data_IF_078318816134
#
_entry.id   IF_078318816134
#
_cell.length_a   1.000
_cell.length_b   1.000
_cell.length_c   1.000
_cell.angle_alpha   90.00
_cell.angle_beta   90.00
_cell.angle_gamma   90.00
#
_symmetry.space_group_name_H-M   'P 1'
#
loop_
_entity.id
_entity.type
_entity.pdbx_description
1 polymer ?
#
# COMPACT_ATOMS: atom_id res chain seq x y z
N UNK A 1 -11.27 8.73 -7.43
CA UNK A 1 -10.44 7.89 -5.98
C UNK A 1 -10.29 6.96 -5.43
N UNK A 2 -9.24 6.18 -5.90
CA UNK A 2 -9.30 4.58 -5.98
C UNK A 2 -9.09 4.28 -4.29
N UNK A 3 -9.87 3.30 -3.86
CA UNK A 3 -9.52 2.67 -2.08
C UNK A 3 -8.51 1.74 -2.46
N UNK A 4 -7.89 1.56 -1.47
CA UNK A 4 -7.35 0.16 -1.05
C UNK A 4 -7.75 -1.13 -1.58
N UNK A 5 -9.16 -1.18 -1.38
CA UNK A 5 -9.62 -2.31 -1.75
C UNK A 5 -9.67 -2.48 -3.40
N UNK A 6 -9.72 -1.48 -4.29
CA UNK A 6 -9.37 -1.27 -5.98
C UNK A 6 -8.52 -1.52 -6.34
N UNK A 7 -7.19 -1.42 -5.58
CA UNK A 7 -5.90 -1.90 -5.95
C UNK A 7 -5.54 -3.29 -5.41
N UNK A 8 -6.26 -3.37 -3.80
CA UNK A 8 -6.19 -4.99 -4.10
C UNK A 8 -6.49 -6.08 -4.84
N UNK A 9 -7.84 -5.54 -5.78
CA UNK A 9 -8.51 -6.22 -6.27
C UNK A 9 -7.39 -6.81 -7.75
N UNK A 10 -6.63 -5.65 -8.48
CA UNK A 10 -5.77 -5.43 -9.38
C UNK A 10 -4.09 -6.21 -9.14
N UNK A 11 -4.67 -6.29 -7.69
CA UNK A 11 -2.86 -7.43 -7.49
C UNK A 11 -2.24 -8.98 -8.01
N UNK A 12 -1.69 -9.34 -8.44
CA UNK A 12 -1.53 -10.98 -8.35
C UNK A 12 -1.71 -11.56 -6.81
N UNK A 13 -2.92 -12.82 -6.97
CA UNK A 13 -3.06 -13.14 -6.06
C UNK A 13 -2.13 -13.40 -4.58
N UNK A 14 -0.92 -14.00 -5.09
CA UNK A 14 -0.18 -13.50 -3.88
C UNK A 14 0.35 -12.57 -2.95
N UNK A 15 0.41 -11.40 -3.94
CA UNK A 15 0.70 -9.57 -3.19
C UNK A 15 -0.61 -9.22 -2.75
N UNK A 16 -1.91 -9.89 -3.33
CA UNK A 16 -2.96 -9.42 -2.67
C UNK A 16 -3.13 -9.94 -1.55
N UNK A 17 -2.80 -11.35 -1.27
CA UNK A 17 -2.97 -11.94 0.34
C UNK A 17 -1.92 -11.37 1.21
N UNK A 18 -0.64 -11.11 0.70
CA UNK A 18 0.51 -10.63 1.34
C UNK A 18 0.14 -9.31 1.58
N UNK A 19 -0.34 -8.13 0.90
CA UNK A 19 -0.67 -6.92 1.51
C UNK A 19 -2.00 -7.25 1.95
N UNK A 20 -3.18 -7.52 2.04
CA UNK A 20 -4.19 -7.82 2.99
C UNK A 20 -3.81 -8.07 4.34
N UNK A 21 -2.84 -8.97 4.55
CA UNK A 21 -2.13 -9.75 5.44
C UNK A 21 -1.55 -8.35 6.46
N UNK A 22 -0.58 -7.57 6.37
CA UNK A 22 0.38 -6.69 6.34
C UNK A 22 -1.02 -5.22 6.80
N UNK A 23 -1.62 -5.32 6.20
CA UNK A 23 -3.06 -3.81 5.95
C UNK A 23 -3.63 -4.40 7.06
N UNK A 24 -4.07 -5.68 7.26
CA UNK A 24 -4.94 -6.31 8.54
C UNK A 24 -4.41 -6.18 9.84
N UNK A 25 -3.02 -6.36 10.04
CA UNK A 25 -1.81 -6.40 11.23
C UNK A 25 -2.11 -4.57 11.39
N UNK A 26 -1.97 -4.32 9.98
CA UNK A 26 -1.82 -2.89 10.63
C UNK A 26 -3.21 -2.12 11.39
N UNK A 27 -4.14 -1.95 10.92
CA UNK A 27 -5.42 -1.91 11.19
C UNK A 27 -5.80 -2.36 12.70
N UNK A 28 -5.50 -3.94 13.33
CA UNK A 28 -5.46 -4.16 14.32
C UNK A 28 -4.67 -3.64 15.87
N UNK A 29 -3.29 -3.34 14.79
CA UNK A 29 -2.25 -2.85 15.98
C UNK A 29 -1.96 -1.59 16.45
N UNK A 30 -2.20 -0.67 14.98
CA UNK A 30 -2.78 0.90 15.27
C UNK A 30 -3.73 1.58 15.19
N UNK A 31 -3.87 1.47 16.57
CA UNK A 31 -5.59 2.07 16.62
C UNK A 31 -5.75 3.66 16.51
N UNK A 32 -6.19 4.16 15.75
CA UNK A 32 -6.34 5.33 15.93
C UNK A 32 -5.52 5.89 14.20
N UNK A 33 -4.90 5.29 13.66
CA UNK A 33 -4.50 5.10 11.88
C UNK A 33 -5.52 5.33 11.27
N UNK A 34 -5.12 6.40 10.19
CA UNK A 34 -5.86 6.66 8.57
C UNK A 34 -5.34 5.74 7.70
N UNK A 35 -5.87 5.28 7.02
CA UNK A 35 -5.45 4.59 5.68
C UNK A 35 -6.10 5.60 4.56
N UNK A 36 -4.78 5.64 3.62
CA UNK A 36 -5.04 6.09 2.29
C UNK A 36 -4.33 5.15 1.55
N UNK A 37 -5.11 5.32 0.02
CA UNK A 37 -4.16 4.85 -1.25
C UNK A 37 -3.37 6.58 -1.97
N UNK A 38 -2.66 6.40 -2.19
CA UNK A 38 -2.07 7.06 -3.39
C UNK A 38 -0.51 6.95 -3.53
N UNK A 39 -0.26 7.42 -4.91
CA UNK A 39 0.66 6.93 -5.68
C UNK A 39 0.96 5.16 -6.10
N UNK A 40 0.24 4.69 -6.10
CA UNK A 40 0.02 3.23 -5.63
C UNK A 40 0.39 2.39 -4.62
N UNK A 41 0.52 3.22 -3.43
CA UNK A 41 1.23 3.14 -1.94
C UNK A 41 0.11 3.23 -1.31
N UNK A 42 -0.16 2.14 0.08
CA UNK A 42 -0.86 1.86 0.88
C UNK A 42 -0.12 2.97 2.02
N UNK A 43 -0.27 4.34 2.50
CA UNK A 43 -0.16 4.95 3.41
C UNK A 43 -0.95 4.90 4.91
N UNK A 44 -0.50 5.01 5.89
CA UNK A 44 -0.94 5.14 7.00
C UNK A 44 -0.65 5.70 7.96
N UNK A 45 -1.52 6.91 8.27
CA UNK A 45 -1.22 8.24 8.72
C UNK A 45 -1.39 8.22 10.08
N UNK A 46 -1.07 8.87 11.34
CA UNK A 46 -1.43 9.14 12.96
C UNK A 46 -0.83 10.48 12.93
N UNK A 47 -1.41 11.32 13.05
CA UNK A 47 -0.56 12.67 12.75
C UNK A 47 0.18 12.95 12.19
N UNK A 48 0.24 12.82 10.99
CA UNK A 48 1.17 12.99 9.51
C UNK A 48 1.86 11.65 9.09
N UNK A 49 2.43 11.15 8.02
CA UNK A 49 2.51 9.22 7.15
C UNK A 49 3.17 8.80 8.79
N UNK A 50 3.32 7.57 8.60
CA UNK A 50 3.98 6.61 9.92
C UNK A 50 4.33 5.24 8.77
N UNK A 51 3.46 4.79 8.30
CA UNK A 51 3.82 3.93 7.44
C UNK A 51 3.71 3.95 6.25
N UNK A 52 4.12 3.24 5.06
CA UNK A 52 3.82 3.19 3.34
C UNK A 52 3.87 1.47 3.19
N UNK A 53 3.13 1.12 2.26
CA UNK A 53 3.51 0.21 1.91
C UNK A 53 3.52 -0.24 0.56
N UNK A 54 4.35 -0.76 -0.44
CA UNK A 54 4.77 -1.10 -1.82
C UNK A 54 4.45 -2.15 -2.27
N UNK A 55 3.54 -2.55 -3.38
CA UNK A 55 3.57 -4.19 -3.68
C UNK A 55 5.06 -3.37 -5.34
N UNK A 56 5.95 -4.59 -4.86
CA UNK A 56 6.82 -4.40 -6.13
C UNK A 56 6.34 -5.72 -7.06
N UNK A 57 7.11 -6.33 -8.26
CA UNK A 57 6.97 -7.08 -9.06
C UNK A 57 6.89 -8.54 -8.28
N UNK A 58 7.69 -8.97 -8.04
CA UNK A 58 7.73 -10.21 -6.53
C UNK A 58 8.19 -10.10 -5.03
N UNK A 59 7.65 -8.41 -4.59
CA UNK A 59 8.67 -8.59 -3.81
C UNK A 59 7.51 -7.35 -2.72
N UNK A 60 7.56 -7.32 -1.63
CA UNK A 60 6.69 -6.02 -0.97
C UNK A 60 7.38 -5.33 0.11
N UNK A 61 7.37 -3.96 -0.05
CA UNK A 61 8.36 -3.21 0.66
C UNK A 61 7.59 -2.08 2.22
N UNK A 62 8.07 -2.33 3.13
CA UNK A 62 6.84 -2.12 4.42
C UNK A 62 8.31 -0.23 4.66
N UNK A 63 7.91 0.53 4.75
CA UNK A 63 8.51 2.04 4.52
C UNK A 63 7.68 2.28 6.36
N UNK A 64 8.64 2.77 6.88
CA UNK A 64 8.48 3.23 8.72
C UNK A 64 8.66 4.32 8.73
N UNK A 65 8.23 5.26 9.34
CA UNK A 65 8.74 6.70 9.68
C UNK A 65 9.83 6.90 10.74
N UNK A 66 9.59 6.28 12.00
CA UNK A 66 9.89 5.89 12.82
C UNK A 66 11.68 5.28 13.01
N UNK A 67 12.77 5.85 12.81
CA UNK A 67 14.52 5.36 12.80
C UNK A 67 14.57 4.77 13.69
N UNK A 68 14.35 5.03 14.87
CA UNK A 68 14.82 4.04 16.48
C UNK A 68 14.13 2.84 16.34
N UNK A 69 12.54 2.51 15.80
CA UNK A 69 12.10 1.70 15.74
C UNK A 69 12.41 1.15 14.52
N UNK A 70 13.12 1.29 13.68
CA UNK A 70 13.41 0.19 12.52
C UNK A 70 14.89 0.18 12.78
N UNK A 71 15.21 0.67 13.42
CA UNK A 71 17.00 0.24 13.60
C UNK A 71 17.16 -1.06 14.45
N UNK A 72 16.24 -1.11 15.47
CA UNK A 72 16.18 -2.14 16.40
C UNK A 72 16.19 -3.54 16.15
N UNK A 73 15.58 -3.58 14.42
CA UNK A 73 15.00 -5.19 14.19
C UNK A 73 16.29 -5.26 12.54
N UNK A 74 17.18 -4.28 12.18
CA UNK A 74 18.43 -4.22 11.15
C UNK A 74 18.87 -5.62 11.69
N UNK A 75 19.40 -6.02 12.79
CA UNK A 75 19.89 -7.92 13.01
C UNK A 75 18.79 -9.00 12.66
N UNK A 76 17.63 -8.45 12.17
CA UNK A 76 16.36 -9.62 12.15
C UNK A 76 15.70 -9.80 10.79
N UNK A 77 15.45 -8.53 10.49
CA UNK A 77 15.01 -8.21 8.90
C UNK A 77 15.92 -7.21 8.14
N UNK A 78 15.54 -7.74 6.63
CA UNK A 78 16.02 -7.44 5.40
C UNK A 78 16.02 -5.60 5.43
N UNK A 79 16.41 -5.09 6.27
CA UNK A 79 16.23 -3.58 6.24
C UNK A 79 17.17 -2.81 5.29
N UNK A 80 16.72 -1.28 5.29
CA UNK A 80 17.50 -0.52 4.63
C UNK A 80 17.03 0.85 5.31
N UNK A 81 17.99 1.13 6.35
CA UNK A 81 18.75 2.19 6.91
C UNK A 81 17.95 3.67 6.60
N UNK A 82 18.72 3.63 5.15
CA UNK A 82 18.55 4.72 3.89
C UNK A 82 17.54 5.34 3.72
N UNK A 83 16.78 4.75 3.31
CA UNK A 83 15.12 4.43 2.63
C UNK A 83 14.07 4.01 4.20
N UNK A 84 14.33 3.68 4.90
CA UNK A 84 14.18 3.25 6.19
C UNK A 84 12.74 1.96 5.92
N UNK A 85 13.37 0.97 5.16
CA UNK A 85 12.09 0.49 4.12
C UNK A 85 12.68 -1.19 4.90
N UNK A 86 11.56 -2.07 5.07
CA UNK A 86 11.82 -3.28 5.21
C UNK A 86 11.17 -4.17 3.53
N UNK A 87 11.80 -5.14 3.00
CA UNK A 87 11.99 -5.63 1.87
C UNK A 87 11.38 -7.38 2.21
N UNK A 88 10.77 -7.65 1.33
CA UNK A 88 9.84 -8.79 1.96
C UNK A 88 9.94 -9.29 0.56
N UNK A 89 11.12 -9.97 0.15
CA UNK A 89 11.30 -11.07 -1.26
C UNK A 89 10.65 -12.33 -0.93
N UNK A 90 10.14 -12.80 -0.01
CA UNK A 90 9.72 -13.94 0.04
C UNK A 90 7.86 -13.88 0.67
N UNK A 91 6.90 -13.58 -0.12
CA UNK A 91 5.75 -12.86 0.42
C UNK A 91 4.87 -14.09 1.27
N UNK A 92 5.05 -15.51 1.25
CA UNK A 92 4.83 -16.44 1.67
C UNK A 92 5.01 -16.61 3.03
N UNK A 93 6.60 -16.05 3.59
CA UNK A 93 7.15 -16.22 4.70
C UNK A 93 7.50 -14.61 5.23
N UNK A 94 6.17 -13.96 5.25
CA UNK A 94 6.26 -12.62 6.29
C UNK A 94 6.62 -12.75 7.45
N UNK A 95 7.27 -12.02 8.18
CA UNK A 95 7.56 -12.12 9.71
C UNK A 95 6.39 -11.36 10.50
N UNK A 96 5.22 -11.60 10.29
CA UNK A 96 4.23 -10.94 10.90
C UNK A 96 4.30 -10.63 12.83
N UNK A 97 5.03 -11.19 13.34
CA UNK A 97 5.08 -11.00 14.48
C UNK A 97 6.38 -9.83 14.92
N UNK A 98 7.34 -9.79 13.79
CA UNK A 98 8.43 -9.05 13.64
C UNK A 98 7.64 -7.38 13.55
N UNK A 99 6.81 -7.56 12.16
CA UNK A 99 5.66 -6.30 11.66
C UNK A 99 4.76 -6.31 13.10
N UNK A 100 4.48 -6.86 13.78
CA UNK A 100 3.15 -6.28 14.64
C UNK A 100 4.08 -5.55 15.52
N UNK A 101 5.31 -6.05 15.97
CA UNK A 101 6.16 -5.32 16.88
C UNK A 101 6.50 -3.76 16.78
N UNK A 102 6.81 -3.90 15.36
CA UNK A 102 7.44 -2.61 14.68
C UNK A 102 6.24 -1.41 14.65
N UNK A 103 5.24 -2.41 14.28
CA UNK A 103 4.10 -1.33 14.17
C UNK A 103 3.15 -0.61 15.64
N UNK A 104 3.24 -1.64 16.80
CA UNK A 104 2.81 -1.02 18.04
C UNK A 104 4.67 0.08 18.40
N UNK A 105 5.56 -0.23 18.06
CA UNK A 105 6.57 0.41 18.89
C UNK A 105 6.73 1.96 17.95
N UNK A 106 6.10 1.54 16.82
CA UNK A 106 5.97 3.15 15.94
C UNK A 106 4.93 3.66 16.35
N UNK A 107 3.69 3.55 16.73
CA UNK A 107 2.26 4.59 17.16
C UNK A 107 2.91 4.97 18.63
N UNK A 108 3.94 4.36 19.25
CA UNK A 108 4.26 4.29 20.76
C UNK A 108 5.35 5.71 20.63
N UNK A 109 6.39 5.30 19.78
CA UNK A 109 7.34 6.48 19.40
C UNK A 109 6.71 7.75 19.10
N UNK A 110 5.68 7.42 18.06
CA UNK A 110 5.06 8.74 17.10
C UNK A 110 4.00 9.44 18.56
N UNK A 111 3.66 8.63 19.21
CA UNK A 111 2.47 9.19 20.53
C UNK A 111 3.81 10.51 20.97
N UNK A 112 4.84 9.42 21.48
CA UNK A 112 5.73 10.46 22.08
C UNK A 112 6.36 11.90 21.61
N UNK A 113 6.75 11.82 20.22
CA UNK A 113 7.10 12.77 19.36
C UNK A 113 6.25 13.78 19.15
N UNK A 114 4.85 13.39 18.91
CA UNK A 114 3.77 14.45 18.89
C UNK A 114 3.41 15.22 20.06
N UNK A 115 3.71 14.75 20.93
CA UNK A 115 3.59 15.02 22.75
C UNK A 115 4.80 16.12 22.91
N UNK A 116 5.85 16.33 21.60
CA UNK A 116 7.13 17.06 21.87
C UNK A 116 6.88 18.02 20.92
N UNK A 117 5.64 18.37 20.19
CA UNK A 117 5.13 19.14 18.91
C UNK A 117 6.06 18.45 17.63
N UNK A 118 6.45 17.73 17.38
CA UNK A 118 7.64 16.95 16.16
C UNK A 118 7.06 15.95 15.37
N UNK A 119 5.93 16.57 14.15
CA UNK A 119 5.05 15.73 13.25
C UNK A 119 6.00 15.57 12.16
N UNK A 120 6.42 14.54 11.79
CA UNK A 120 7.01 14.78 10.22
C UNK A 120 5.97 14.74 9.25
N UNK A 121 6.22 15.48 8.05
CA UNK A 121 5.59 16.18 6.98
C UNK A 121 5.66 14.99 6.09
N UNK A 122 4.58 14.87 4.85
CA UNK A 122 4.45 13.79 4.13
C UNK A 122 5.66 14.04 3.02
N UNK A 123 5.95 15.12 2.80
CA UNK A 123 7.32 15.25 1.78
C UNK A 123 8.85 15.16 2.46
N UNK A 124 8.30 14.96 3.58
CA UNK A 124 9.43 14.81 4.09
C UNK A 124 10.10 12.94 4.02
N UNK A 125 8.45 12.46 4.88
CA UNK A 125 8.87 10.52 4.31
C UNK A 125 9.11 10.38 2.90
N UNK A 126 8.24 11.00 2.36
CA UNK A 126 8.37 10.79 0.53
C UNK A 126 10.36 10.95 0.35
N UNK A 127 10.75 11.67 0.51
CA UNK A 127 12.21 11.73 0.61
C UNK A 127 12.95 11.03 1.12
N UNK A 128 12.55 10.83 2.27
CA UNK A 128 13.46 9.28 3.26
C UNK A 128 13.10 8.57 2.55
N UNK A 129 12.01 7.96 1.99
CA UNK A 129 11.41 6.96 1.17
C UNK A 129 11.93 6.73 0.08
N UNK A 130 12.46 7.48 -0.41
CA UNK A 130 13.42 7.40 -2.24
C UNK A 130 11.93 7.52 -2.75
N UNK A 131 10.91 7.98 -2.39
CA UNK A 131 9.86 7.30 -3.58
C UNK A 131 9.53 8.87 -4.46
N UNK A 132 9.58 8.65 -5.91
CA UNK A 132 9.73 9.76 -6.40
C UNK A 132 8.06 9.49 -7.12
N UNK A 133 7.82 11.26 -7.35
CA UNK A 133 6.09 10.90 -7.43
C UNK A 133 5.94 10.67 -9.23
N UNK A 134 7.33 9.92 -9.50
CA UNK A 134 6.89 9.39 -11.02
C UNK A 134 7.04 8.04 -10.84
N UNK A 135 7.54 6.86 -10.21
CA UNK A 135 7.33 5.57 -9.56
C UNK A 135 5.68 5.40 -9.87
N UNK A 136 4.83 6.39 -9.26
CA UNK A 136 3.45 6.44 -8.75
C UNK A 136 2.31 6.50 -10.22
N UNK A 137 2.90 5.85 -11.67
CA UNK A 137 2.26 5.64 -12.45
C UNK A 137 2.14 3.99 -11.91
N UNK A 138 0.53 4.20 -12.12
CA UNK A 138 -0.30 3.04 -11.24
C UNK A 138 0.32 2.01 -12.57
N UNK A 139 0.39 0.89 -11.98
CA UNK A 139 0.94 -0.16 -12.93
C UNK A 139 -0.39 -0.86 -14.03
N UNK A 140 -0.08 -0.78 -15.45
CA UNK A 140 -1.21 -0.99 -16.44
C UNK A 140 -1.75 -1.99 -16.06
N UNK A 141 -3.22 -1.14 -16.61
CA UNK A 141 -4.42 -2.09 -16.24
C UNK A 141 -4.18 -3.57 -17.05
N UNK A 142 -4.25 -4.80 -16.06
CA UNK A 142 -3.97 -5.91 -16.23
C UNK A 142 -4.93 -6.83 -17.51
N UNK A 143 -4.92 -6.66 -18.12
CA UNK A 143 -6.04 -7.07 -19.30
C UNK A 143 -5.88 -8.59 -18.92
N UNK A 144 -6.80 -8.91 -18.42
CA UNK A 144 -7.32 -10.65 -18.01
C UNK A 144 -8.17 -10.66 -19.26
N UNK A 145 -7.62 -11.31 -20.35
CA UNK A 145 -8.24 -11.96 -21.21
C UNK A 145 -8.82 -13.32 -20.73
N UNK A 146 -10.38 -13.09 -20.76
CA UNK A 146 -10.62 -14.31 -20.33
C UNK A 146 -10.53 -14.84 -22.14
N UNK A 147 -10.00 -16.41 -21.54
CA UNK A 147 -10.22 -17.60 -22.91
C UNK A 147 -10.88 -18.03 -22.58
N UNK A 148 -12.40 -18.08 -22.94
CA UNK A 148 -13.23 -17.93 -23.01
C UNK A 148 -13.47 -18.36 -24.54
N UNK A 149 -13.21 -19.68 -24.57
CA UNK A 149 -13.66 -20.40 -26.55
C UNK A 149 -14.49 -19.63 -26.66
N UNK A 150 -14.30 -19.40 -28.46
CA UNK A 150 -15.65 -19.03 -29.33
C UNK A 150 -16.82 -19.76 -28.87
N UNK A 151 -17.74 -18.89 -28.91
CA UNK A 151 -18.92 -18.87 -30.56
C UNK A 151 -19.59 -17.34 -29.84
N UNK A 152 -19.78 -16.84 -31.28
CA UNK A 152 -21.66 -15.93 -31.35
C UNK A 152 -22.07 -15.14 -30.81
N UNK A 153 -21.87 -13.88 -30.64
CA UNK A 153 -23.15 -13.18 -30.73
C UNK A 153 -23.48 -12.11 -32.20
N UNK A 154 -24.28 -12.47 -32.81
CA UNK A 154 -25.02 -11.42 -33.47
C UNK A 154 -25.59 -10.21 -32.77
N UNK A 155 -25.06 -9.08 -33.68
CA UNK A 155 -25.67 -7.95 -33.16
C UNK A 155 -26.53 -7.29 -34.01
N UNK A 156 -27.93 -7.71 -33.24
CA UNK A 156 -29.12 -7.50 -33.90
C UNK A 156 -29.67 -5.63 -33.38
N UNK A 157 -29.51 -4.82 -34.59
CA UNK A 157 -29.62 -3.18 -34.41
C UNK A 157 -30.93 -3.21 -34.95
N UNK A 158 -31.88 -2.95 -33.45
CA UNK A 158 -32.86 -2.35 -33.27
C UNK A 158 -32.95 -0.70 -33.53
N UNK A 159 -33.59 -0.41 -34.64
CA UNK A 159 -33.94 1.23 -34.75
C UNK A 159 -35.08 1.18 -34.00
N UNK A 160 -35.07 2.33 -33.26
CA UNK A 160 -36.83 2.85 -32.99
C UNK A 160 -36.67 4.84 -33.41
N UNK A 161 -36.91 5.37 -34.46
CA UNK A 161 -37.36 6.32 -34.81
C UNK A 161 -38.47 7.08 -33.60
N UNK A 162 -38.32 8.26 -33.07
CA UNK A 162 -39.05 9.80 -32.82
C UNK A 162 -39.02 10.77 -31.94
N UNK A 163 -38.93 11.80 -32.72
CA UNK A 163 -39.65 13.09 -32.52
C UNK A 163 -39.79 13.82 -31.13
N UNK A 164 -39.47 14.59 -30.70
CA UNK A 164 -40.64 16.08 -31.03
C UNK A 164 -39.79 17.11 -30.76
N UNK A 165 -40.16 18.07 -31.34
CA UNK A 165 -40.63 19.57 -30.93
C UNK A 165 -39.22 20.24 -30.48
N UNK A 166 -39.04 21.79 -31.10
CA UNK A 166 -39.93 22.78 -31.27
C UNK A 166 -38.76 23.40 -32.45
#
# INVERSE_FOLDING_TARGET
MSTVGDYLQNLPPDRRVAMAKICSLIRRSARGVRESMRHALAFYELQGPLFALESGEKSMTLYVAEESVIEAFKDKLQVDMEHRSILFNDLNRIPLDNIEKIVRDSVTARRSRVAQGEVPTQAQMLAIWGVTEEDAKAPPPVVRISMKSREEDVIEIIDDTKKAKK
#
